data_IF_410121625709
#
_entry.id   IF_410121625709
#
_cell.length_a   1.000
_cell.length_b   1.000
_cell.length_c   1.000
_cell.angle_alpha   90.00
_cell.angle_beta   90.00
_cell.angle_gamma   90.00
#
_symmetry.space_group_name_H-M   'P 1'
#
loop_
_entity.id
_entity.type
_entity.pdbx_description
1 polymer ?
#
# COMPACT_ATOMS: atom_id res chain seq x y z
N UNK A 1 -22.19 11.15 -15.27
CA UNK A 1 -21.66 10.43 -14.02
C UNK A 1 -20.60 9.64 -15.31
N UNK A 2 -19.38 9.90 -14.81
CA UNK A 2 -17.97 9.03 -15.87
C UNK A 2 -17.92 7.37 -15.64
N UNK A 3 -18.17 6.30 -16.08
CA UNK A 3 -18.03 4.81 -15.58
C UNK A 3 -16.65 4.38 -15.22
N UNK A 4 -15.66 5.26 -15.86
CA UNK A 4 -14.44 4.83 -15.46
C UNK A 4 -13.88 4.70 -13.83
N UNK A 5 -14.12 6.15 -13.13
CA UNK A 5 -13.98 6.21 -12.26
C UNK A 5 -15.08 4.88 -10.86
N UNK A 6 -15.89 3.99 -11.55
CA UNK A 6 -16.87 2.75 -11.10
C UNK A 6 -15.83 1.66 -11.12
N UNK A 7 -15.16 1.62 -12.15
CA UNK A 7 -14.48 0.17 -12.48
C UNK A 7 -13.28 0.36 -11.53
N UNK A 8 -12.59 1.39 -11.41
CA UNK A 8 -11.21 2.01 -10.28
C UNK A 8 -11.97 0.89 -9.19
N UNK A 9 -12.85 1.70 -8.39
CA UNK A 9 -13.58 1.09 -7.25
C UNK A 9 -13.99 -0.31 -7.36
N UNK A 10 -14.36 -0.52 -8.01
CA UNK A 10 -14.91 -1.92 -8.29
C UNK A 10 -13.87 -3.24 -8.56
N UNK A 11 -12.49 -2.62 -9.08
CA UNK A 11 -11.49 -3.29 -9.43
C UNK A 11 -10.59 -3.26 -8.42
N UNK A 12 -11.35 -3.06 -6.72
CA UNK A 12 -11.05 -4.31 -5.56
C UNK A 12 -9.39 -4.16 -5.17
N UNK A 13 -8.93 -2.88 -5.81
CA UNK A 13 -7.33 -2.19 -4.98
C UNK A 13 -7.86 -1.77 -3.68
N UNK A 14 -8.32 -3.17 -2.92
CA UNK A 14 -8.26 -2.75 -1.27
C UNK A 14 -6.86 -1.84 -1.23
N UNK A 15 -6.68 -1.09 -0.33
CA UNK A 15 -5.75 0.04 -0.06
C UNK A 15 -5.05 -0.38 1.34
N UNK A 16 -4.04 0.14 1.82
CA UNK A 16 -3.72 -0.20 3.08
C UNK A 16 -2.62 0.66 3.64
N UNK A 17 -2.75 1.34 4.97
CA UNK A 17 -1.50 2.15 5.14
C UNK A 17 -0.73 1.56 5.63
N UNK A 18 0.65 1.53 5.52
CA UNK A 18 1.99 1.40 6.26
C UNK A 18 2.82 2.07 6.57
N UNK A 19 3.01 2.36 7.57
CA UNK A 19 3.89 3.36 8.63
C UNK A 19 5.65 2.34 8.25
N UNK A 20 6.60 2.81 7.43
CA UNK A 20 7.99 2.84 7.39
C UNK A 20 8.43 3.11 8.90
N UNK A 21 9.08 0.95 9.71
CA UNK A 21 9.47 1.32 11.17
C UNK A 21 11.25 2.36 10.74
N UNK A 22 11.50 1.97 9.34
CA UNK A 22 13.31 3.25 9.45
C UNK A 22 13.00 4.67 9.21
N UNK A 23 11.87 5.05 8.61
CA UNK A 23 11.86 6.26 8.42
C UNK A 23 10.83 7.22 9.49
N UNK A 24 9.32 6.45 9.72
CA UNK A 24 8.51 7.08 10.52
C UNK A 24 7.54 7.00 9.19
N UNK A 25 7.84 7.19 8.26
CA UNK A 25 6.69 8.10 7.35
C UNK A 25 5.59 6.36 6.61
N UNK A 26 4.10 7.43 6.65
CA UNK A 26 3.40 6.25 6.11
C UNK A 26 2.69 6.71 4.77
N UNK A 27 2.76 5.39 4.43
CA UNK A 27 2.66 5.22 2.56
C UNK A 27 1.03 4.05 2.21
N UNK A 28 0.79 4.40 1.09
CA UNK A 28 -0.55 3.69 1.38
C UNK A 28 -0.55 2.73 0.40
N UNK A 29 -0.41 1.45 0.26
CA UNK A 29 0.41 -0.19 -0.20
C UNK A 29 -1.42 -0.71 -0.67
N UNK A 30 -1.28 -1.53 -1.81
CA UNK A 30 -2.15 -2.17 -2.31
C UNK A 30 -2.64 -3.43 -1.53
N UNK A 31 -3.80 -3.84 -1.23
CA UNK A 31 -3.66 -5.35 -0.22
C UNK A 31 -3.08 -6.47 -0.52
N UNK A 32 -3.50 -6.67 -1.80
CA UNK A 32 -2.03 -7.75 -2.49
C UNK A 32 -0.91 -7.63 -1.75
N UNK A 33 -0.28 -6.57 -2.11
CA UNK A 33 1.10 -6.62 -1.11
C UNK A 33 1.40 -5.93 0.12
N UNK A 34 0.23 -6.69 0.78
CA UNK A 34 -0.09 -6.82 2.53
C UNK A 34 0.76 -8.07 3.20
N UNK A 35 1.22 -8.70 2.35
CA UNK A 35 1.79 -9.82 2.38
C UNK A 35 3.44 -10.24 2.10
N UNK A 36 3.82 -9.23 1.07
CA UNK A 36 5.45 -8.79 0.63
C UNK A 36 6.06 -7.40 1.46
N UNK A 37 7.48 -8.02 1.64
CA UNK A 37 8.23 -6.76 1.80
C UNK A 37 8.08 -5.61 0.63
N UNK A 38 7.88 -4.16 1.02
CA UNK A 38 7.88 -3.16 -0.18
C UNK A 38 8.82 -2.28 0.26
N UNK A 39 9.97 -1.53 -0.88
CA UNK A 39 10.43 -0.65 -0.37
C UNK A 39 9.78 0.74 0.20
N UNK A 40 9.72 1.35 0.99
CA UNK A 40 9.52 2.54 1.55
C UNK A 40 9.69 3.57 0.16
N UNK A 41 8.70 4.83 -0.03
CA UNK A 41 8.88 5.40 -1.43
C UNK A 41 10.24 6.77 -0.67
N UNK A 42 10.02 6.95 0.64
CA UNK A 42 10.95 7.91 1.09
C UNK A 42 12.56 7.34 1.36
N UNK A 43 12.58 6.48 2.28
CA UNK A 43 14.32 6.11 2.30
C UNK A 43 14.41 4.93 1.51
N UNK A 44 13.75 3.97 0.65
CA UNK A 44 14.08 3.11 0.04
C UNK A 44 14.35 2.05 0.96
N UNK A 45 14.21 2.05 2.43
CA UNK A 45 14.65 0.52 2.90
C UNK A 45 13.23 0.34 2.75
N UNK A 46 13.40 -1.60 2.79
CA UNK A 46 12.58 -2.25 2.80
C UNK A 46 11.31 -2.52 4.47
N UNK A 47 10.04 -2.14 4.21
CA UNK A 47 9.31 -2.12 4.71
C UNK A 47 8.86 -3.41 4.90
N UNK A 48 8.71 -4.32 6.31
CA UNK A 48 8.01 -5.78 6.13
C UNK A 48 7.42 -6.08 5.89
N UNK A 49 6.38 -7.44 5.39
CA UNK A 49 4.87 -7.22 5.55
C UNK A 49 4.19 -7.34 6.85
N UNK A 50 2.89 -7.02 6.74
CA UNK A 50 2.66 -7.29 8.44
C UNK A 50 2.07 -8.61 8.17
N UNK A 51 3.06 -9.03 9.36
CA UNK A 51 2.70 -10.34 10.00
C UNK A 51 1.28 -9.70 10.73
N UNK A 52 0.43 -10.81 10.95
CA UNK A 52 -0.59 -10.72 11.18
C UNK A 52 -0.43 -11.54 12.88
#
# INVERSE_FOLDING_TARGET
MNPIHQLATLLGRKKRERKCPACGHTHVVAERLSKVAVPCPRCAKPVPPRST
#
